data_IF_452098449359
#
_entry.id   IF_452098449359
#
_cell.length_a   1.000
_cell.length_b   1.000
_cell.length_c   1.000
_cell.angle_alpha   90.00
_cell.angle_beta   90.00
_cell.angle_gamma   90.00
#
_symmetry.space_group_name_H-M   'P 1'
#
loop_
_entity.id
_entity.type
_entity.pdbx_description
1 polymer ?
#
# COMPACT_ATOMS: atom_id res chain seq x y z
N UNK A 1 -0.59 6.36 -30.31
CA UNK A 1 0.55 5.82 -30.54
C UNK A 1 0.09 4.85 -32.10
N UNK A 2 0.55 3.92 -33.02
CA UNK A 2 0.13 2.74 -34.05
C UNK A 2 1.00 1.91 -34.01
N UNK A 3 0.29 0.71 -34.17
CA UNK A 3 1.08 -0.23 -34.71
C UNK A 3 2.42 -0.20 -35.20
N UNK A 4 3.55 -1.23 -34.22
CA UNK A 4 4.82 -1.09 -35.11
C UNK A 4 4.58 -2.36 -36.01
N UNK A 5 4.89 -2.30 -37.51
CA UNK A 5 5.05 -4.09 -38.01
C UNK A 5 5.96 -4.83 -38.04
N UNK A 6 7.12 -4.04 -37.32
CA UNK A 6 8.05 -4.93 -37.70
C UNK A 6 8.50 -5.55 -36.00
N UNK A 7 7.33 -5.04 -34.67
CA UNK A 7 7.34 -6.03 -33.58
C UNK A 7 7.25 -7.07 -33.80
N UNK A 8 8.13 -8.46 -33.44
CA UNK A 8 8.18 -9.36 -33.29
C UNK A 8 7.22 -10.50 -32.78
N UNK A 9 5.71 -9.74 -31.68
CA UNK A 9 4.81 -10.27 -31.91
C UNK A 9 3.77 -9.32 -32.15
N UNK A 10 3.68 -9.10 -33.18
CA UNK A 10 2.65 -8.22 -34.08
C UNK A 10 1.68 -8.37 -34.28
N UNK A 11 1.48 -9.98 -34.58
CA UNK A 11 0.46 -10.85 -34.84
C UNK A 11 -0.86 -10.91 -33.61
N UNK A 12 -0.33 -11.15 -32.60
CA UNK A 12 -0.95 -11.15 -31.12
C UNK A 12 -1.69 -9.70 -30.91
N UNK A 13 -1.35 -8.60 -31.39
CA UNK A 13 -1.75 -7.28 -31.58
C UNK A 13 -2.69 -7.18 -32.52
N UNK A 14 -3.96 -6.90 -32.04
CA UNK A 14 -5.23 -6.73 -32.57
C UNK A 14 -5.61 -5.55 -32.89
N UNK A 15 -5.18 -4.54 -31.90
CA UNK A 15 -5.35 -2.92 -32.61
C UNK A 15 -4.52 -2.54 -33.45
N UNK A 16 -4.85 -1.44 -33.96
CA UNK A 16 -3.64 -0.63 -35.28
C UNK A 16 -3.52 0.47 -34.39
N UNK A 17 -3.71 0.70 -33.25
CA UNK A 17 -3.28 1.64 -32.34
C UNK A 17 -3.80 2.20 -31.36
N UNK A 18 -3.49 3.05 -30.67
CA UNK A 18 -4.19 3.98 -29.49
C UNK A 18 -3.93 5.20 -29.24
N UNK A 19 -4.73 5.90 -28.53
CA UNK A 19 -4.51 7.29 -28.27
C UNK A 19 -4.79 7.70 -26.84
N UNK A 20 -3.67 8.30 -26.38
CA UNK A 20 -3.07 8.75 -24.85
C UNK A 20 -3.91 10.35 -25.06
N UNK A 21 -5.08 10.48 -24.32
CA UNK A 21 -5.44 11.80 -24.02
C UNK A 21 -5.29 12.14 -22.49
N UNK A 22 -3.98 13.00 -22.19
CA UNK A 22 -3.80 13.48 -20.77
C UNK A 22 -4.85 14.13 -20.04
N UNK A 23 -5.72 13.85 -19.09
CA UNK A 23 -6.57 14.45 -18.48
C UNK A 23 -6.32 14.36 -16.67
N UNK A 24 -5.88 16.05 -16.17
CA UNK A 24 -5.12 15.41 -15.18
C UNK A 24 -6.38 15.42 -13.96
N UNK A 25 -7.55 15.54 -14.35
CA UNK A 25 -9.01 15.41 -13.32
C UNK A 25 -9.36 13.73 -13.56
N UNK A 26 -9.86 12.85 -12.61
CA UNK A 26 -9.87 11.87 -12.87
C UNK A 26 -12.00 12.05 -13.05
N UNK A 27 -12.87 12.91 -12.30
CA UNK A 27 -14.16 12.98 -12.92
C UNK A 27 -13.98 13.54 -14.08
N UNK A 28 -13.04 14.17 -14.87
CA UNK A 28 -13.65 14.73 -16.13
C UNK A 28 -13.02 13.72 -17.07
N UNK A 29 -12.36 12.92 -16.85
CA UNK A 29 -11.70 11.55 -17.49
C UNK A 29 -13.09 11.00 -17.72
N UNK A 30 -13.55 10.43 -16.62
CA UNK A 30 -15.00 9.46 -16.08
C UNK A 30 -16.52 10.28 -17.63
N UNK A 31 -16.42 11.53 -17.14
CA UNK A 31 -17.85 12.58 -18.12
C UNK A 31 -17.29 12.52 -19.46
N UNK A 32 -16.07 12.20 -19.94
CA UNK A 32 -15.21 11.87 -20.97
C UNK A 32 -15.51 10.52 -21.89
N UNK A 33 -15.70 9.71 -20.60
CA UNK A 33 -15.88 8.43 -21.14
C UNK A 33 -17.56 7.71 -21.30
N UNK A 34 -17.71 8.58 -20.46
CA UNK A 34 -19.67 8.53 -20.50
C UNK A 34 -20.21 9.19 -21.75
N UNK A 35 -19.63 10.29 -22.34
CA UNK A 35 -20.12 11.01 -23.37
C UNK A 35 -19.41 9.84 -24.71
N UNK A 36 -18.62 9.14 -24.65
CA UNK A 36 -18.17 8.08 -26.15
C UNK A 36 -16.98 8.80 -26.42
N UNK A 37 -15.71 9.95 -25.49
CA UNK A 37 -15.12 10.08 -26.06
C UNK A 37 -13.85 9.91 -25.48
N UNK A 38 -13.68 8.66 -24.85
CA UNK A 38 -12.96 7.64 -24.28
C UNK A 38 -13.44 5.78 -24.39
N UNK A 39 -12.74 5.48 -24.43
CA UNK A 39 -12.92 3.72 -25.03
C UNK A 39 -12.22 3.67 -23.12
N UNK A 40 -11.80 4.23 -22.81
CA UNK A 40 -11.20 3.52 -21.19
C UNK A 40 -10.95 4.95 -20.50
N UNK A 41 -10.89 4.27 -19.05
CA UNK A 41 -10.19 5.23 -17.50
C UNK A 41 -10.68 4.81 -16.49
N UNK A 42 -9.18 5.59 -15.90
CA UNK A 42 -9.42 4.88 -14.20
C UNK A 42 -9.92 5.71 -13.46
N UNK A 43 -10.89 4.83 -12.65
CA UNK A 43 -11.90 5.59 -11.79
C UNK A 43 -11.33 5.78 -10.35
N UNK A 44 -12.03 7.13 -9.96
CA UNK A 44 -11.20 7.29 -8.49
C UNK A 44 -11.94 6.64 -7.51
N UNK A 45 -11.44 6.75 -6.19
CA UNK A 45 -12.28 6.12 -5.42
C UNK A 45 -13.44 5.86 -5.44
N UNK A 46 -14.24 7.54 -4.80
CA UNK A 46 -15.42 7.71 -5.21
C UNK A 46 -16.34 7.09 -6.45
N UNK A 47 -15.75 7.18 -7.64
CA UNK A 47 -16.26 6.84 -8.44
C UNK A 47 -16.74 5.37 -8.74
N UNK A 48 -15.88 4.68 -7.87
CA UNK A 48 -15.65 3.50 -7.92
C UNK A 48 -16.96 2.37 -7.37
N UNK A 49 -17.30 3.16 -6.19
CA UNK A 49 -18.18 2.70 -5.19
C UNK A 49 -19.81 2.74 -6.03
N UNK A 50 -19.99 4.09 -7.26
CA UNK A 50 -20.79 4.45 -7.75
C UNK A 50 -21.57 3.39 -8.26
N UNK A 51 -20.02 2.87 -9.26
CA UNK A 51 -20.50 1.67 -10.67
C UNK A 51 -19.69 0.82 -10.27
N UNK A 52 -19.84 0.18 -9.27
CA UNK A 52 -19.21 -0.99 -8.60
C UNK A 52 -19.54 -2.26 -9.14
N UNK A 53 -21.06 -2.33 -9.44
CA UNK A 53 -22.05 -3.24 -10.17
C UNK A 53 -21.86 -3.09 -11.80
N UNK A 54 -21.28 -2.13 -12.16
CA UNK A 54 -21.28 -1.88 -13.85
C UNK A 54 -20.53 -2.95 -14.47
N UNK A 55 -20.91 -3.42 -15.27
CA UNK A 55 -20.54 -4.98 -16.21
C UNK A 55 -19.39 -4.72 -16.93
N UNK A 56 -19.33 -2.93 -17.15
CA UNK A 56 -17.79 -2.39 -17.97
C UNK A 56 -16.74 -2.44 -16.89
N UNK A 57 -17.04 -2.59 -15.79
CA UNK A 57 -15.60 -2.30 -14.79
C UNK A 57 -14.85 -4.11 -15.27
N UNK A 58 -13.59 -3.67 -14.96
CA UNK A 58 -12.52 -4.13 -15.10
C UNK A 58 -11.43 -4.28 -14.51
N UNK A 59 -11.28 -5.34 -13.28
CA UNK A 59 -10.08 -4.89 -12.05
C UNK A 59 -9.15 -5.97 -12.79
N UNK A 60 -8.32 -5.12 -12.85
CA UNK A 60 -7.00 -5.26 -13.02
C UNK A 60 -5.77 -6.02 -11.83
N UNK A 61 -5.09 -6.67 -11.37
CA UNK A 61 -3.97 -7.50 -10.18
C UNK A 61 -3.03 -5.98 -10.85
N UNK A 62 -3.05 -5.31 -9.57
CA UNK A 62 -1.69 -4.25 -10.02
C UNK A 62 -0.09 -4.73 -9.86
N UNK A 63 0.90 -4.56 -10.40
CA UNK A 63 2.20 -4.70 -10.66
C UNK A 63 3.07 -4.11 -9.68
N UNK A 64 2.12 -3.50 -8.24
CA UNK A 64 2.90 -2.98 -7.27
C UNK A 64 2.27 -3.29 -6.22
N UNK A 65 2.97 -3.53 -4.83
CA UNK A 65 2.07 -3.33 -3.47
C UNK A 65 2.46 -2.11 -2.74
N UNK A 66 1.50 -2.12 -2.49
CA UNK A 66 1.63 -0.40 -1.16
C UNK A 66 2.39 -1.16 -0.04
N UNK A 67 3.14 -0.46 1.20
CA UNK A 67 3.92 -1.23 1.93
C UNK A 67 4.14 0.14 2.81
N UNK A 68 4.43 -0.36 4.85
CA UNK A 68 4.54 0.09 5.55
C UNK A 68 6.14 0.09 5.74
N UNK A 69 7.05 0.81 5.43
CA UNK A 69 8.23 0.82 4.83
C UNK A 69 9.01 1.46 6.66
N UNK A 70 9.61 0.38 7.27
CA UNK A 70 10.37 1.38 8.93
C UNK A 70 11.77 1.22 8.24
N UNK A 71 12.46 1.98 9.31
CA UNK A 71 13.47 2.71 9.41
C UNK A 71 13.99 1.97 10.62
N UNK A 72 14.64 0.78 10.28
CA UNK A 72 14.86 -0.06 11.20
C UNK A 72 16.54 0.24 11.67
N UNK A 73 17.05 1.23 11.52
CA UNK A 73 18.11 1.33 11.34
C UNK A 73 18.36 2.99 12.11
N UNK A 74 17.40 3.19 12.66
CA UNK A 74 16.76 4.49 13.16
C UNK A 74 17.10 4.53 14.93
N UNK A 75 18.20 5.31 15.64
CA UNK A 75 18.64 5.05 16.70
C UNK A 75 17.25 6.38 17.69
N UNK A 76 16.58 6.74 17.18
CA UNK A 76 15.51 7.41 18.44
C UNK A 76 15.18 6.86 18.74
N UNK A 77 14.23 7.01 20.29
CA UNK A 77 13.36 6.00 21.00
C UNK A 77 13.86 4.92 21.41
N UNK A 78 15.43 4.84 21.51
CA UNK A 78 16.83 3.31 21.86
C UNK A 78 15.99 2.47 21.03
N UNK A 79 16.24 2.88 19.75
CA UNK A 79 16.34 2.08 18.74
C UNK A 79 14.99 1.09 18.80
N UNK A 80 14.20 1.72 18.98
CA UNK A 80 12.76 0.56 18.99
C UNK A 80 12.21 0.07 17.73
N UNK A 81 12.18 1.01 16.38
CA UNK A 81 12.15 0.61 14.97
C UNK A 81 13.06 -0.86 14.59
N UNK A 82 14.34 -0.68 15.58
CA UNK A 82 15.22 -1.88 14.99
C UNK A 82 14.25 -2.95 15.70
N UNK A 83 14.04 -2.99 16.88
CA UNK A 83 13.36 -3.79 17.70
C UNK A 83 12.29 -4.97 16.97
N UNK A 84 12.93 -6.30 17.07
CA UNK A 84 12.13 -7.28 16.76
C UNK A 84 10.21 -7.45 17.15
N UNK A 85 10.22 -7.28 18.47
CA UNK A 85 8.59 -7.25 19.31
C UNK A 85 8.25 -6.37 18.86
N UNK A 86 8.75 -5.17 18.52
CA UNK A 86 7.71 -3.51 18.05
C UNK A 86 7.55 -4.03 16.26
N UNK A 87 8.53 -4.54 15.71
CA UNK A 87 8.16 -4.90 14.17
C UNK A 87 6.98 -5.75 14.33
N UNK A 88 6.58 -6.96 15.43
CA UNK A 88 5.53 -8.20 14.89
C UNK A 88 4.70 -7.16 15.74
N UNK A 89 4.35 -6.34 16.64
CA UNK A 89 3.13 -5.48 17.09
C UNK A 89 2.89 -4.80 16.04
N UNK A 90 3.66 -4.31 14.99
CA UNK A 90 3.18 -3.41 14.00
C UNK A 90 2.40 -4.32 12.98
N UNK A 91 3.42 -5.57 12.40
CA UNK A 91 2.45 -6.38 11.81
C UNK A 91 1.12 -6.85 12.24
N UNK A 92 0.74 -7.20 12.85
CA UNK A 92 -0.40 -7.70 14.11
C UNK A 92 -0.99 -6.72 14.25
N UNK A 93 -0.59 -5.09 14.54
CA UNK A 93 -1.76 -4.17 15.01
C UNK A 93 -2.40 -3.44 13.29
N UNK A 94 -1.56 -3.79 11.99
CA UNK A 94 -2.03 -3.27 10.89
C UNK A 94 -3.08 -4.17 10.67
N UNK A 95 -4.96 -3.60 10.22
CA UNK A 95 -5.75 -3.99 9.69
C UNK A 95 -5.97 -3.69 8.05
N UNK A 96 -5.03 -4.72 7.30
CA UNK A 96 -4.83 -4.79 6.05
C UNK A 96 -6.24 -4.60 4.89
N UNK A 97 -7.61 -5.43 5.72
CA UNK A 97 -8.54 -5.42 4.92
C UNK A 97 -9.24 -4.39 4.82
N UNK A 98 -9.17 -3.60 6.13
CA UNK A 98 -9.75 -2.37 6.08
C UNK A 98 -8.89 -0.60 5.17
N UNK A 99 -7.50 -1.18 5.29
CA UNK A 99 -7.26 -0.39 4.05
C UNK A 99 -7.44 -0.40 2.85
N UNK A 100 -7.41 -1.89 2.78
CA UNK A 100 -7.56 -2.24 0.65
C UNK A 100 -8.94 -2.04 0.54
N UNK A 101 -9.68 -1.77 1.75
CA UNK A 101 -11.27 -1.14 1.46
C UNK A 101 -11.63 -0.04 0.95
N UNK A 102 -11.10 0.80 1.91
CA UNK A 102 -10.34 2.60 1.76
C UNK A 102 -9.82 2.77 0.36
N UNK A 103 -8.80 1.87 -0.20
CA UNK A 103 -8.02 2.50 -1.42
C UNK A 103 -8.26 1.53 -2.32
N UNK A 104 -9.54 0.63 -2.35
CA UNK A 104 -9.82 -0.32 -3.48
C UNK A 104 -9.01 -1.11 -3.81
N UNK A 105 -8.08 -1.56 -2.99
CA UNK A 105 -6.88 -2.45 -3.19
C UNK A 105 -7.32 -4.03 -2.92
N UNK A 106 -6.13 -5.12 -3.32
CA UNK A 106 -6.98 -5.91 -2.63
C UNK A 106 -5.57 -6.48 -1.15
N UNK A 107 -6.39 -6.77 0.01
CA UNK A 107 -5.89 -6.86 0.84
C UNK A 107 -4.67 -8.20 0.45
N UNK A 108 -3.63 -7.73 1.58
CA UNK A 108 -2.37 -9.07 1.13
C UNK A 108 -1.29 -8.52 2.54
N UNK A 109 -0.48 -9.87 2.74
CA UNK A 109 0.66 -9.50 3.31
C UNK A 109 1.75 -9.78 3.33
N UNK A 110 1.98 -10.15 1.55
CA UNK A 110 3.30 -10.32 0.79
C UNK A 110 3.76 -9.05 0.08
N UNK A 111 5.84 -9.32 -0.10
CA UNK A 111 5.99 -8.35 -0.53
C UNK A 111 6.26 -8.60 -1.81
N UNK A 112 5.68 -9.69 -2.88
CA UNK A 112 5.92 -9.78 -3.89
C UNK A 112 4.27 -9.60 -4.25
N UNK A 113 4.11 -8.65 -5.61
CA UNK A 113 2.89 -8.14 -6.37
C UNK A 113 2.24 -9.46 -6.43
N UNK A 114 1.09 -9.56 -7.29
CA UNK A 114 0.23 -11.03 -7.39
C UNK A 114 0.33 -11.04 -9.13
N UNK A 115 1.36 -10.57 -9.61
CA UNK A 115 1.70 -10.31 -10.80
C UNK A 115 2.79 -11.03 -11.46
N UNK A 116 3.94 -11.01 -10.91
CA UNK A 116 5.02 -12.18 -10.39
C UNK A 116 5.01 -13.54 -10.81
N UNK A 117 5.34 -13.80 -11.96
CA UNK A 117 5.14 -15.48 -12.47
C UNK A 117 6.08 -16.02 -12.04
N UNK A 118 6.24 -17.02 -12.03
CA UNK A 118 6.94 -17.77 -11.77
C UNK A 118 7.19 -18.75 -13.35
N UNK A 119 8.79 -19.54 -13.33
CA UNK A 119 8.74 -20.28 -14.11
C UNK A 119 7.67 -21.12 -14.94
N UNK A 120 6.75 -21.84 -14.16
CA UNK A 120 5.85 -22.66 -14.24
C UNK A 120 4.50 -22.00 -14.68
N UNK A 121 4.54 -20.59 -14.45
CA UNK A 121 3.20 -20.03 -14.93
C UNK A 121 2.56 -19.54 -13.61
N UNK A 122 2.57 -20.24 -12.61
CA UNK A 122 2.13 -19.38 -11.29
C UNK A 122 2.39 -18.31 -10.53
N UNK A 123 1.77 -17.58 -10.22
CA UNK A 123 2.84 -16.31 -9.06
C UNK A 123 2.79 -16.72 -8.02
N UNK A 124 3.91 -16.10 -7.54
CA UNK A 124 4.63 -16.41 -5.98
C UNK A 124 3.23 -16.62 -5.02
N UNK A 125 2.16 -16.25 -4.98
CA UNK A 125 1.10 -16.53 -3.79
C UNK A 125 0.04 -17.26 -4.40
N UNK A 126 0.48 -18.18 -5.33
CA UNK A 126 -0.13 -19.35 -5.42
C UNK A 126 1.04 -20.83 -5.23
N UNK A 127 1.91 -20.42 -4.73
CA UNK A 127 2.97 -21.60 -4.17
C UNK A 127 2.62 -22.13 -2.66
N UNK A 128 2.80 -23.25 -2.45
CA UNK A 128 2.20 -23.75 -1.06
C UNK A 128 3.03 -23.22 0.00
N UNK A 129 4.14 -23.30 -0.17
CA UNK A 129 5.36 -22.38 0.73
C UNK A 129 4.90 -21.07 1.27
N UNK A 130 4.45 -20.47 -0.14
CA UNK A 130 3.93 -18.77 0.42
C UNK A 130 2.13 -18.86 0.91
N UNK A 131 1.76 -19.64 0.73
CA UNK A 131 0.11 -19.84 1.46
C UNK A 131 0.78 -20.44 2.79
N UNK A 132 1.93 -20.85 3.03
CA UNK A 132 2.14 -21.66 4.28
C UNK A 132 2.00 -20.33 5.47
N UNK A 133 2.66 -19.89 5.23
CA UNK A 133 3.13 -18.32 5.98
C UNK A 133 2.35 -17.46 5.87
N UNK A 134 0.95 -17.73 5.39
CA UNK A 134 -0.34 -16.67 6.05
C UNK A 134 -0.89 -16.75 7.26
N UNK A 135 -1.03 -16.13 7.92
CA UNK A 135 -1.34 -15.86 9.28
C UNK A 135 -3.24 -15.43 9.11
N UNK A 136 -3.74 -16.10 10.25
CA UNK A 136 -5.61 -15.90 10.03
C UNK A 136 -5.55 -14.34 10.32
N UNK A 137 -6.61 -14.17 9.10
CA UNK A 137 -6.80 -12.36 9.43
C UNK A 137 -5.70 -11.60 8.50
N UNK A 138 -4.83 -11.93 7.67
CA UNK A 138 -3.50 -11.27 7.47
C UNK A 138 -2.71 -11.12 8.10
N UNK A 139 -2.85 -11.47 9.39
CA UNK A 139 -2.07 -11.05 10.65
C UNK A 139 -2.36 -10.09 11.69
N UNK A 140 -4.01 -9.60 11.34
CA UNK A 140 -4.57 -8.82 11.85
C UNK A 140 -4.85 -9.59 13.58
N UNK A 141 -3.98 -8.96 14.47
CA UNK A 141 -4.79 -9.73 15.86
C UNK A 141 -3.79 -8.15 17.09
N UNK A 142 -5.13 -7.32 17.01
CA UNK A 142 -4.59 -6.48 18.23
C UNK A 142 -4.15 -7.12 20.03
N UNK A 143 -4.82 -8.15 19.95
CA UNK A 143 -4.47 -8.41 21.35
C UNK A 143 -3.12 -9.24 21.27
N UNK A 144 -2.85 -9.47 20.34
CA UNK A 144 -0.85 -10.07 19.85
C UNK A 144 -0.12 -8.94 19.97
N UNK A 145 -0.68 -7.74 18.68
CA UNK A 145 -0.43 -6.67 18.68
C UNK A 145 0.46 -5.96 20.40
N UNK A 146 -0.63 -5.74 21.00
CA UNK A 146 -0.64 -5.03 22.25
C UNK A 146 0.72 -5.66 23.11
N UNK A 147 0.23 -6.95 23.54
CA UNK A 147 1.57 -7.84 23.93
C UNK A 147 3.15 -7.70 23.81
N UNK A 148 3.26 -7.40 22.26
CA UNK A 148 4.46 -7.86 21.31
C UNK A 148 4.43 -5.88 21.54
N UNK A 149 4.07 -5.05 22.03
CA UNK A 149 4.10 -3.37 21.80
C UNK A 149 4.49 -3.26 23.57
N UNK A 150 4.00 -4.06 24.02
CA UNK A 150 4.27 -3.80 25.62
C UNK A 150 5.87 -4.42 25.65
N UNK A 151 6.00 -5.54 25.41
CA UNK A 151 7.43 -6.25 25.65
C UNK A 151 8.81 -5.31 24.67
N UNK A 152 8.24 -4.54 23.56
CA UNK A 152 9.26 -3.88 22.89
C UNK A 152 9.09 -2.45 23.81
N UNK A 153 8.38 -2.07 24.56
CA UNK A 153 8.78 -0.91 25.01
C UNK A 153 9.68 -1.36 26.43
N UNK A 154 9.42 -2.60 27.36
CA UNK A 154 10.26 -3.17 28.36
C UNK A 154 11.96 -3.34 27.54
N UNK A 155 11.77 -3.54 26.87
CA UNK A 155 13.10 -3.87 26.06
C UNK A 155 13.99 -2.79 25.60
N UNK A 156 12.98 -1.90 25.15
CA UNK A 156 14.10 -0.61 25.19
C UNK A 156 13.54 0.33 26.38
N UNK A 157 13.26 0.47 27.25
CA UNK A 157 13.28 0.98 28.30
C UNK A 157 12.12 2.05 28.56
N UNK A 158 11.33 2.21 27.53
CA UNK A 158 10.17 3.34 27.22
C UNK A 158 8.97 3.02 27.64
N UNK A 159 8.48 3.88 28.34
CA UNK A 159 7.35 4.32 29.19
C UNK A 159 6.12 4.49 28.01
N UNK A 160 6.79 5.09 27.01
CA UNK A 160 5.68 5.53 25.76
C UNK A 160 6.36 5.96 24.51
N UNK A 161 5.52 5.96 23.36
CA UNK A 161 6.12 6.21 22.28
C UNK A 161 5.89 7.12 21.34
N UNK A 162 6.16 7.99 20.41
CA UNK A 162 5.63 9.01 19.30
C UNK A 162 5.97 8.50 18.08
N UNK A 163 5.68 8.05 16.96
CA UNK A 163 6.06 8.20 15.42
C UNK A 163 5.62 9.39 15.01
N UNK A 164 6.65 9.29 13.66
CA UNK A 164 6.34 9.95 12.44
C UNK A 164 5.62 9.09 11.13
N UNK A 165 4.99 9.17 10.83
CA UNK A 165 4.54 8.40 9.61
C UNK A 165 4.23 9.39 7.94
N UNK A 166 5.51 9.23 7.22
CA UNK A 166 5.60 10.22 6.86
C UNK A 166 5.23 9.55 4.95
N UNK A 167 3.93 10.10 4.53
CA UNK A 167 3.11 9.82 3.30
C UNK A 167 3.03 10.73 2.01
N UNK A 168 3.36 10.10 1.03
CA UNK A 168 2.62 11.06 0.19
C UNK A 168 1.78 12.10 -0.16
N UNK A 169 1.63 12.97 -0.18
CA UNK A 169 0.75 14.11 0.02
C UNK A 169 -0.25 13.93 -1.69
N UNK A 170 0.51 13.78 -2.67
CA UNK A 170 -0.02 13.56 -3.46
C UNK A 170 -0.82 12.44 -4.24
N UNK A 171 -0.86 11.05 -3.21
CA UNK A 171 -1.50 9.88 -3.73
C UNK A 171 -2.50 10.00 -2.53
N UNK A 172 -3.93 9.60 -3.01
CA UNK A 172 -5.24 9.61 -2.24
C UNK A 172 -5.37 8.53 -1.64
N UNK A 173 -4.51 7.58 -1.84
CA UNK A 173 -4.35 6.15 -1.40
C UNK A 173 -3.59 6.28 -0.12
N UNK A 174 -2.23 6.85 -0.53
CA UNK A 174 -1.19 6.85 0.98
C UNK A 174 -1.92 7.80 2.28
N UNK A 175 -2.47 8.75 1.56
CA UNK A 175 -3.47 9.30 2.51
C UNK A 175 -4.07 8.71 3.35
N UNK A 176 -5.17 8.33 2.81
CA UNK A 176 -6.51 7.48 3.02
C UNK A 176 -6.07 6.54 4.55
N UNK A 177 -4.64 5.44 3.68
CA UNK A 177 -4.16 4.39 4.40
C UNK A 177 -3.38 5.12 5.72
N UNK A 178 -2.37 6.42 5.21
CA UNK A 178 -2.27 6.98 6.43
C UNK A 178 -2.82 7.61 7.85
N UNK A 179 -4.48 8.04 7.13
CA UNK A 179 -4.90 8.67 8.27
C UNK A 179 -5.71 7.53 8.83
N UNK A 180 -5.83 6.62 8.38
CA UNK A 180 -6.39 5.13 9.00
C UNK A 180 -5.49 4.68 10.04
N UNK A 181 -4.48 4.36 10.09
CA UNK A 181 -3.14 3.99 10.36
C UNK A 181 -3.19 5.04 11.82
N UNK A 182 -3.27 6.84 11.48
CA UNK A 182 -3.15 7.50 12.61
C UNK A 182 -4.22 7.29 13.45
N UNK A 183 -5.27 6.77 13.22
CA UNK A 183 -6.75 6.59 14.16
C UNK A 183 -6.24 4.56 15.09
N UNK A 184 -5.93 3.67 14.08
CA UNK A 184 -6.54 2.82 14.66
C UNK A 184 -5.32 2.15 15.41
N UNK A 185 -3.89 2.86 14.99
CA UNK A 185 -2.54 2.01 15.72
C UNK A 185 -2.82 2.75 17.62
N UNK A 186 -3.27 3.84 17.83
CA UNK A 186 -3.19 4.31 18.73
C UNK A 186 -4.38 3.72 19.70
N UNK A 187 -5.38 3.12 19.08
CA UNK A 187 -6.60 2.26 19.71
C UNK A 187 -5.93 0.72 19.93
N UNK A 188 -5.50 0.47 19.05
CA UNK A 188 -4.27 -1.10 19.68
C UNK A 188 -3.43 -1.19 20.43
N UNK A 189 -2.82 0.14 20.41
CA UNK A 189 -1.66 0.29 21.75
C UNK A 189 -1.72 0.95 22.59
N UNK A 190 -2.67 1.45 23.10
CA UNK A 190 -3.32 2.61 23.87
C UNK A 190 -2.77 3.43 24.15
N UNK A 191 -3.32 4.77 24.85
CA UNK A 191 -2.59 5.76 25.90
C UNK A 191 -1.00 5.95 25.23
N UNK A 192 0.22 5.15 25.49
CA UNK A 192 1.00 5.23 24.89
C UNK A 192 1.75 5.85 23.91
N UNK A 193 1.18 5.65 22.95
CA UNK A 193 1.00 5.45 21.65
C UNK A 193 0.75 6.44 20.99
N UNK A 194 1.26 7.24 20.05
CA UNK A 194 1.10 8.40 19.37
C UNK A 194 1.72 8.07 17.90
N UNK A 195 0.88 8.47 16.84
CA UNK A 195 1.51 8.53 15.40
C UNK A 195 1.11 9.68 15.13
N UNK A 196 2.24 10.65 14.83
CA UNK A 196 2.00 12.25 13.89
C UNK A 196 2.14 11.11 12.64
N UNK A 197 1.23 12.54 11.22
CA UNK A 197 1.52 12.55 10.24
C UNK A 197 2.47 13.44 9.58
N UNK A 198 3.47 13.38 8.54
CA UNK A 198 4.42 13.89 7.94
C UNK A 198 4.26 13.90 6.52
N UNK A 199 2.61 14.99 6.16
CA UNK A 199 2.64 14.91 4.54
C UNK A 199 3.98 15.35 3.74
N UNK A 200 4.05 15.27 2.66
CA UNK A 200 5.46 15.22 1.57
C UNK A 200 5.31 14.95 0.14
N UNK A 201 5.70 15.84 -0.62
CA UNK A 201 5.97 15.38 -2.03
C UNK A 201 6.92 14.17 -2.32
N UNK A 202 6.43 13.29 -3.82
CA UNK A 202 7.42 12.29 -3.87
C UNK A 202 8.67 12.15 -3.94
N UNK A 203 9.47 13.60 -4.38
CA UNK A 203 10.67 14.32 -4.53
C UNK A 203 11.53 13.98 -3.19
N UNK A 204 10.65 14.69 -2.00
CA UNK A 204 10.66 14.98 -0.45
C UNK A 204 11.10 13.37 0.23
N UNK A 205 9.88 12.42 0.04
CA UNK A 205 9.88 11.14 0.70
C UNK A 205 11.06 10.32 0.22
N UNK A 206 11.32 10.33 -1.07
CA UNK A 206 12.19 9.52 -1.83
C UNK A 206 14.07 10.19 -1.50
N UNK A 207 13.95 11.62 -0.80
CA UNK A 207 15.21 11.93 -0.40
C UNK A 207 15.20 11.21 1.06
N UNK A 208 14.29 11.33 2.19
CA UNK A 208 14.27 10.40 3.11
C UNK A 208 14.91 9.71 3.20
N UNK A 209 14.61 8.25 1.79
CA UNK A 209 14.17 7.16 2.04
C UNK A 209 15.82 7.20 1.61
N UNK A 210 16.39 7.68 1.09
CA UNK A 210 17.36 7.75 -0.15
C UNK A 210 18.53 8.02 1.64
N UNK A 211 18.22 9.15 1.94
CA UNK A 211 19.37 9.55 3.24
C UNK A 211 19.54 9.11 4.31
N UNK A 212 18.27 8.09 4.50
CA UNK A 212 17.94 7.10 5.82
C UNK A 212 19.76 6.84 6.81
N UNK A 213 20.00 7.29 7.91
CA UNK A 213 20.98 7.28 8.43
C UNK A 213 20.50 7.05 9.60
N UNK A 214 21.42 6.58 10.59
CA UNK A 214 20.99 6.48 12.28
C UNK A 214 20.38 8.02 12.63
N UNK A 215 19.42 7.77 13.61
CA UNK A 215 18.86 9.44 14.02
C UNK A 215 18.24 9.71 13.09
N UNK A 216 17.81 9.41 12.12
CA UNK A 216 16.61 9.58 10.79
C UNK A 216 15.20 9.20 11.75
N UNK A 217 14.09 10.13 11.36
CA UNK A 217 13.16 10.23 11.24
C UNK A 217 12.37 8.82 10.48
#
# INVERSE_FOLDING_TARGET
MKKNPDFVLGDKIKLDGYNYKIVGDRNTALELYLNGELDAVSLSPESIEQYIDDPSIKKAPATSIQTLTINHGNTNNNGILGNLNFRKALFYAVDRESIAKMTNGIPANYLVASKCLGLDGKTYRDMEESQALLEPNLGYDPAKAKEYYEKALEECGLTSLTLTLQYNETSANNKAASEFLHKSLPEVFGDSFTLELMAGSTSVLNSYIKGWKEGDP
#
